data_IF_878121097075
#
_entry.id   IF_878121097075
#
_cell.length_a   1.000
_cell.length_b   1.000
_cell.length_c   1.000
_cell.angle_alpha   90.00
_cell.angle_beta   90.00
_cell.angle_gamma   90.00
#
_symmetry.space_group_name_H-M   'P 1'
#
loop_
_entity.id
_entity.type
_entity.pdbx_description
1 polymer ?
#
# COMPACT_ATOMS: atom_id res chain seq x y z
N UNK A 1 32.03 8.30 -47.76
CA UNK A 1 32.68 8.20 -46.58
C UNK A 1 31.47 8.11 -45.52
N UNK A 2 30.65 7.27 -45.24
CA UNK A 2 29.92 6.53 -44.85
C UNK A 2 29.43 7.61 -42.50
N UNK A 3 28.15 8.05 -42.79
CA UNK A 3 28.04 8.20 -41.08
C UNK A 3 26.58 7.73 -41.09
N UNK A 4 26.81 6.91 -40.80
CA UNK A 4 24.80 5.89 -39.76
C UNK A 4 24.59 6.85 -39.02
N UNK A 5 23.24 7.39 -39.06
CA UNK A 5 21.81 7.80 -38.45
C UNK A 5 21.94 6.62 -37.50
N UNK A 6 21.55 6.69 -36.25
CA UNK A 6 20.66 5.63 -35.43
C UNK A 6 19.32 5.80 -35.06
N UNK A 7 18.82 5.72 -36.47
CA UNK A 7 17.44 5.63 -36.03
C UNK A 7 16.54 4.49 -34.94
N UNK A 8 16.70 5.31 -33.59
CA UNK A 8 16.20 4.12 -32.42
C UNK A 8 15.71 5.27 -31.52
N UNK A 9 14.34 4.70 -30.32
CA UNK A 9 13.54 5.92 -29.36
C UNK A 9 14.89 5.61 -28.18
N UNK A 10 15.64 6.78 -28.09
CA UNK A 10 16.73 6.99 -27.36
C UNK A 10 16.08 6.88 -25.85
N UNK A 11 16.55 5.94 -25.22
CA UNK A 11 16.31 5.66 -23.76
C UNK A 11 17.00 7.18 -22.56
N UNK A 12 16.21 7.90 -22.31
CA UNK A 12 16.63 8.83 -21.21
C UNK A 12 17.44 8.55 -20.18
N UNK A 13 19.06 8.81 -20.17
CA UNK A 13 20.09 8.81 -20.05
C UNK A 13 20.17 9.85 -18.65
N UNK A 14 20.06 9.69 -17.11
CA UNK A 14 20.18 10.40 -15.96
C UNK A 14 21.44 11.40 -16.63
N UNK A 15 22.12 11.90 -17.52
CA UNK A 15 23.13 12.92 -17.86
C UNK A 15 22.51 14.17 -16.93
N UNK A 16 23.80 15.22 -16.62
CA UNK A 16 23.20 15.92 -16.17
C UNK A 16 23.29 17.30 -17.49
N UNK A 17 22.12 17.95 -17.25
CA UNK A 17 22.29 18.54 -18.09
C UNK A 17 22.96 19.68 -18.40
N UNK A 18 23.74 19.64 -19.69
CA UNK A 18 24.44 20.75 -20.02
C UNK A 18 23.69 22.19 -20.14
N UNK A 19 24.36 23.63 -20.12
CA UNK A 19 23.62 24.40 -20.79
C UNK A 19 23.35 24.84 -21.75
N UNK A 20 23.80 23.78 -23.31
CA UNK A 20 23.08 23.71 -24.25
C UNK A 20 22.00 23.12 -24.35
N UNK A 21 21.92 22.15 -23.64
CA UNK A 21 20.68 21.37 -23.44
C UNK A 21 19.18 21.67 -22.98
N UNK A 22 19.75 22.84 -22.07
CA UNK A 22 18.75 23.56 -21.70
C UNK A 22 18.21 25.21 -22.57
N UNK A 23 19.08 25.55 -23.46
CA UNK A 23 18.88 26.22 -24.50
C UNK A 23 17.96 25.45 -25.89
N UNK A 24 18.60 23.92 -26.25
CA UNK A 24 17.75 23.27 -26.83
C UNK A 24 16.04 23.03 -26.34
N UNK A 25 16.55 22.65 -24.79
CA UNK A 25 14.72 22.63 -24.13
C UNK A 25 14.31 23.53 -24.51
N UNK A 26 14.56 24.62 -23.91
CA UNK A 26 13.70 26.05 -23.93
C UNK A 26 13.25 26.36 -25.52
N UNK A 27 13.99 25.97 -26.13
CA UNK A 27 13.94 26.65 -27.95
C UNK A 27 12.79 25.29 -28.31
N UNK A 28 12.62 24.35 -28.04
CA UNK A 28 11.83 23.02 -28.03
C UNK A 28 9.90 23.43 -28.52
N UNK A 29 9.55 22.62 -28.80
CA UNK A 29 7.65 22.83 -28.86
C UNK A 29 7.12 22.16 -27.62
N UNK A 30 8.35 21.20 -27.27
CA UNK A 30 7.58 20.37 -25.79
C UNK A 30 7.55 21.04 -24.83
N UNK A 31 9.00 22.32 -24.63
CA UNK A 31 8.56 22.98 -23.80
C UNK A 31 7.79 23.89 -23.31
N UNK A 32 6.66 24.25 -24.56
CA UNK A 32 5.62 24.90 -24.91
C UNK A 32 4.55 24.17 -23.99
N UNK A 33 4.29 22.96 -24.73
CA UNK A 33 3.25 22.44 -24.57
C UNK A 33 3.44 22.08 -23.12
N UNK A 34 4.35 21.70 -22.34
CA UNK A 34 4.90 21.45 -21.05
C UNK A 34 3.98 22.96 -19.70
N UNK A 35 4.55 24.38 -20.90
CA UNK A 35 4.12 25.25 -19.93
C UNK A 35 2.87 25.51 -20.13
N UNK A 36 2.25 25.26 -21.63
CA UNK A 36 0.55 25.66 -21.75
C UNK A 36 0.00 24.21 -20.88
N UNK A 37 0.41 23.50 -20.69
CA UNK A 37 0.03 22.54 -19.40
C UNK A 37 0.07 22.95 -18.34
N UNK A 38 1.11 23.35 -17.67
CA UNK A 38 1.13 23.87 -16.34
C UNK A 38 0.29 25.32 -16.71
N UNK A 39 0.13 25.71 -17.05
CA UNK A 39 -0.64 27.13 -17.33
C UNK A 39 -1.94 26.73 -16.75
N UNK A 40 -2.55 25.88 -18.12
CA UNK A 40 -4.14 25.17 -18.20
C UNK A 40 -4.70 24.61 -16.70
N UNK A 41 -2.69 23.69 -16.01
CA UNK A 41 -3.44 23.41 -14.57
C UNK A 41 -3.75 24.28 -13.57
N UNK A 42 -2.82 24.92 -13.86
CA UNK A 42 -2.51 27.11 -12.72
C UNK A 42 -3.92 27.36 -12.87
N UNK A 43 -4.71 27.63 -14.50
CA UNK A 43 -5.52 28.44 -14.10
C UNK A 43 -7.15 27.45 -14.01
N UNK A 44 -7.01 26.01 -14.14
CA UNK A 44 -7.88 25.20 -13.58
C UNK A 44 -7.89 25.25 -12.01
N UNK A 45 -7.06 25.52 -11.62
CA UNK A 45 -6.35 25.33 -10.11
C UNK A 45 -6.46 26.52 -9.21
N UNK A 46 -6.37 27.56 -9.71
CA UNK A 46 -6.56 28.87 -9.32
C UNK A 46 -8.09 29.79 -9.42
N UNK A 47 -8.92 29.10 -10.12
CA UNK A 47 -10.01 29.24 -9.77
C UNK A 47 -10.72 27.93 -9.27
N UNK A 48 -10.17 27.30 -8.23
CA UNK A 48 -10.84 26.29 -7.19
C UNK A 48 -10.22 27.01 -5.74
N UNK A 49 -11.30 27.91 -5.10
CA UNK A 49 -10.68 27.80 -3.75
C UNK A 49 -10.69 26.85 -3.01
N UNK A 50 -10.11 26.65 -2.02
CA UNK A 50 -10.07 25.47 -1.07
C UNK A 50 -11.62 25.10 -0.40
N UNK A 51 -12.61 25.73 -0.63
CA UNK A 51 -13.94 26.38 -0.27
C UNK A 51 -15.03 26.02 -1.50
N UNK A 52 -14.29 25.60 -3.04
CA UNK A 52 -15.21 25.54 -4.04
C UNK A 52 -15.68 24.13 -3.96
N UNK A 53 -16.69 23.81 -4.02
CA UNK A 53 -17.37 22.81 -3.78
C UNK A 53 -16.60 21.74 -5.41
N UNK A 54 -15.82 20.46 -4.90
CA UNK A 54 -15.45 20.12 -6.47
C UNK A 54 -16.39 19.18 -6.98
N UNK A 55 -16.66 18.94 -8.13
CA UNK A 55 -17.21 17.92 -8.21
C UNK A 55 -16.80 16.78 -8.27
N UNK A 56 -17.09 15.92 -6.96
CA UNK A 56 -16.71 14.44 -7.01
C UNK A 56 -17.43 13.60 -8.16
N UNK A 57 -16.40 13.10 -8.50
CA UNK A 57 -16.93 12.15 -9.65
C UNK A 57 -17.79 10.80 -8.36
N UNK A 58 -19.11 10.97 -9.34
CA UNK A 58 -20.14 9.96 -8.15
C UNK A 58 -19.93 10.04 -7.12
N UNK A 59 -20.90 11.21 -6.14
CA UNK A 59 -20.62 10.58 -5.20
C UNK A 59 -20.98 9.57 -4.18
N UNK A 60 -19.67 9.24 -3.74
CA UNK A 60 -19.60 7.99 -2.97
C UNK A 60 -19.69 8.50 -1.68
N UNK A 61 -21.48 8.48 -0.81
CA UNK A 61 -21.64 8.80 0.41
C UNK A 61 -20.36 8.10 0.86
N UNK A 62 -20.63 8.73 2.55
CA UNK A 62 -19.41 8.32 3.30
C UNK A 62 -19.85 6.96 4.16
N UNK A 63 -21.21 6.18 3.51
CA UNK A 63 -21.61 5.24 3.80
C UNK A 63 -21.42 4.14 2.28
N UNK A 64 -21.36 4.62 1.45
CA UNK A 64 -20.96 3.52 0.12
C UNK A 64 -19.56 3.38 0.27
N UNK A 65 -18.62 4.32 0.97
CA UNK A 65 -17.51 4.09 0.91
C UNK A 65 -17.02 3.55 2.06
N UNK A 66 -17.67 4.10 3.13
CA UNK A 66 -17.59 2.65 4.68
C UNK A 66 -18.15 1.28 4.21
N UNK A 67 -19.20 1.51 3.14
CA UNK A 67 -19.67 -0.50 2.91
C UNK A 67 -19.44 -1.17 2.17
N UNK A 68 -18.04 -0.68 1.13
CA UNK A 68 -16.95 -0.68 0.20
C UNK A 68 -15.98 -1.43 1.18
N UNK A 69 -15.50 -0.97 2.17
CA UNK A 69 -13.83 -0.88 2.89
C UNK A 69 -14.78 -2.35 3.45
N UNK A 70 -16.14 -1.85 4.49
CA UNK A 70 -16.58 -3.66 4.67
C UNK A 70 -16.29 -4.32 3.90
N UNK A 71 -16.86 -4.51 2.77
CA UNK A 71 -17.13 -5.81 1.61
C UNK A 71 -15.38 -6.00 1.58
N UNK A 72 -14.79 -5.27 1.40
CA UNK A 72 -13.09 -5.45 1.37
C UNK A 72 -12.60 -6.22 2.69
N UNK A 73 -13.17 -5.84 4.15
CA UNK A 73 -12.39 -6.12 5.45
C UNK A 73 -12.77 -7.87 5.21
N UNK A 74 -14.60 -8.43 5.13
CA UNK A 74 -15.10 -9.11 4.95
C UNK A 74 -14.17 -10.01 4.05
N UNK A 75 -14.09 -9.72 2.54
CA UNK A 75 -13.04 -10.75 1.70
C UNK A 75 -11.73 -11.13 2.25
N UNK A 76 -11.40 -10.25 2.96
CA UNK A 76 -9.45 -10.27 3.13
C UNK A 76 -9.95 -10.88 4.16
N UNK A 77 -10.73 -10.91 5.49
CA UNK A 77 -10.67 -11.70 6.97
C UNK A 77 -10.78 -13.36 6.53
N UNK A 78 -11.70 -13.74 4.98
CA UNK A 78 -12.04 -14.87 4.23
C UNK A 78 -11.23 -15.44 3.90
N UNK A 79 -10.42 -14.45 3.08
CA UNK A 79 -9.26 -15.09 2.21
C UNK A 79 -8.04 -15.40 3.31
N UNK A 80 -8.06 -14.50 4.46
CA UNK A 80 -7.03 -15.02 5.66
C UNK A 80 -7.23 -16.61 5.55
N UNK A 81 -8.57 -17.04 6.26
CA UNK A 81 -9.18 -18.14 6.53
C UNK A 81 -8.34 -19.60 5.41
N UNK A 82 -8.43 -18.83 4.31
CA UNK A 82 -8.12 -19.75 3.20
C UNK A 82 -6.95 -20.22 3.09
N UNK A 83 -5.98 -19.10 3.45
CA UNK A 83 -4.75 -19.60 3.57
C UNK A 83 -4.11 -19.58 4.59
N UNK A 84 -4.57 -19.38 5.68
CA UNK A 84 -4.41 -20.24 6.88
C UNK A 84 -4.67 -21.81 6.63
N UNK A 85 -6.10 -22.49 6.45
CA UNK A 85 -6.16 -23.67 6.03
C UNK A 85 -5.79 -24.34 5.05
N UNK A 86 -4.46 -23.68 4.23
CA UNK A 86 -3.67 -24.27 2.94
C UNK A 86 -2.46 -24.44 3.62
N UNK A 87 -1.86 -23.33 4.81
CA UNK A 87 -0.77 -23.53 5.47
C UNK A 87 0.43 -22.51 4.78
N UNK A 88 -0.11 -21.71 3.93
CA UNK A 88 0.89 -20.79 3.35
C UNK A 88 0.52 -19.80 4.23
N UNK A 89 1.89 -19.41 5.12
CA UNK A 89 2.60 -18.38 5.98
C UNK A 89 2.59 -17.39 5.46
N UNK A 90 3.09 -17.35 4.39
CA UNK A 90 3.76 -16.16 3.98
C UNK A 90 2.71 -15.12 3.29
N UNK A 91 1.76 -16.17 2.82
CA UNK A 91 -0.22 -15.04 2.34
C UNK A 91 -0.93 -15.14 3.55
N UNK A 92 -0.67 -16.07 4.49
CA UNK A 92 -1.81 -15.51 5.34
C UNK A 92 -1.12 -14.42 6.25
N UNK A 93 -0.22 -14.24 6.75
CA UNK A 93 0.72 -12.82 7.50
C UNK A 93 0.48 -12.02 6.76
N UNK A 94 0.59 -11.85 5.29
CA UNK A 94 0.74 -10.18 4.42
C UNK A 94 -1.44 -10.16 4.70
N UNK A 95 -1.75 -11.19 4.50
CA UNK A 95 -3.50 -10.77 5.04
C UNK A 95 -3.61 -10.16 6.21
N UNK A 96 -3.19 -10.71 7.34
CA UNK A 96 -3.04 -10.86 8.55
C UNK A 96 -2.94 -9.09 8.98
N UNK A 97 -1.81 -8.74 8.36
CA UNK A 97 -0.80 -7.40 8.17
C UNK A 97 -2.36 -6.74 7.60
N UNK A 98 -2.33 -6.66 6.10
CA UNK A 98 -3.09 -5.65 5.42
C UNK A 98 -4.33 -5.32 6.46
N UNK A 99 -4.91 -6.47 6.91
CA UNK A 99 -6.24 -6.17 7.63
C UNK A 99 -6.32 -5.51 9.23
N UNK A 100 -4.68 -5.76 9.63
CA UNK A 100 -4.84 -4.78 11.40
C UNK A 100 -4.22 -3.46 10.65
N UNK A 101 -3.45 -3.42 9.24
CA UNK A 101 -3.46 -1.77 9.44
C UNK A 101 -4.79 -1.26 9.07
N UNK A 102 -5.60 -1.53 8.16
CA UNK A 102 -7.32 -1.57 7.85
C UNK A 102 -7.85 -1.33 9.46
N UNK A 103 -7.66 -2.45 10.06
CA UNK A 103 -8.23 -1.69 11.39
C UNK A 103 -7.83 -0.37 12.11
N UNK A 104 -6.41 -0.40 12.48
CA UNK A 104 -5.84 0.55 12.94
C UNK A 104 -6.40 2.07 11.99
N UNK A 105 -6.45 1.78 11.03
CA UNK A 105 -7.34 3.25 10.40
C UNK A 105 -8.47 4.06 10.33
N UNK A 106 -9.29 2.66 11.01
CA UNK A 106 -10.61 3.21 12.04
C UNK A 106 -10.50 3.06 13.94
N UNK A 107 -9.66 2.82 13.50
CA UNK A 107 -9.37 2.94 15.57
C UNK A 107 -9.55 1.79 16.11
N UNK A 108 -9.93 0.56 15.37
CA UNK A 108 -10.38 -0.61 15.91
C UNK A 108 -8.65 -1.01 16.19
N UNK A 109 -8.28 -1.14 17.88
CA UNK A 109 -7.46 -1.06 18.76
C UNK A 109 -7.27 -2.94 19.08
N UNK A 110 -8.79 -3.33 18.75
CA UNK A 110 -8.94 -4.53 19.35
C UNK A 110 -8.02 -5.63 19.26
N UNK A 111 -7.09 -6.30 20.14
CA UNK A 111 -5.99 -7.41 19.58
C UNK A 111 -7.03 -8.36 19.64
N UNK A 112 -7.80 -9.07 20.59
CA UNK A 112 -8.76 -9.92 20.77
C UNK A 112 -10.16 -10.18 21.31
N UNK A 113 -10.89 -10.44 21.28
CA UNK A 113 -11.45 -11.47 20.25
C UNK A 113 -11.72 -10.84 18.62
N UNK A 114 -10.72 -11.20 17.76
CA UNK A 114 -11.08 -10.71 16.38
C UNK A 114 -10.54 -11.73 15.47
N UNK A 115 -10.97 -12.00 14.43
CA UNK A 115 -10.57 -13.08 12.89
C UNK A 115 -9.29 -13.32 13.05
N UNK A 116 -9.23 -12.15 12.95
CA UNK A 116 -7.38 -11.89 12.62
C UNK A 116 -6.92 -12.56 13.62
N UNK A 117 -6.79 -12.11 14.85
CA UNK A 117 -6.39 -13.04 16.27
C UNK A 117 -6.34 -15.04 15.98
N UNK A 118 -8.04 -14.81 15.81
CA UNK A 118 -8.10 -16.48 15.84
C UNK A 118 -7.18 -16.92 14.49
N UNK A 119 -7.22 -16.48 13.44
CA UNK A 119 -6.00 -17.05 12.37
C UNK A 119 -4.76 -17.23 12.38
N UNK A 120 -4.44 -15.85 12.88
CA UNK A 120 -3.16 -16.02 13.80
C UNK A 120 -2.71 -17.00 14.94
N UNK A 121 -3.58 -17.05 16.22
CA UNK A 121 -3.19 -18.37 16.41
C UNK A 121 -3.16 -19.60 16.31
N UNK A 122 -4.08 -20.15 15.31
CA UNK A 122 -4.27 -21.30 14.60
C UNK A 122 -2.75 -21.27 13.78
N UNK A 123 -2.30 -20.19 13.13
CA UNK A 123 -1.20 -20.65 12.49
C UNK A 123 0.07 -20.79 13.60
N UNK A 124 -0.25 -20.02 14.59
CA UNK A 124 1.22 -20.16 15.64
C UNK A 124 0.98 -21.33 16.19
N UNK A 125 0.33 -21.87 16.54
CA UNK A 125 -0.24 -23.92 16.99
C UNK A 125 0.55 -24.61 16.09
N UNK A 126 0.82 -24.52 13.86
CA UNK A 126 0.83 -25.37 13.24
C UNK A 126 2.39 -24.99 13.08
N UNK A 127 2.65 -23.52 13.00
CA UNK A 127 4.43 -23.55 12.86
C UNK A 127 5.52 -22.94 14.01
N UNK A 128 4.82 -22.56 14.93
CA UNK A 128 5.93 -22.30 16.13
C UNK A 128 5.63 -20.26 15.94
N UNK A 129 5.44 -19.88 17.38
CA UNK A 129 5.59 -18.20 17.36
C UNK A 129 7.13 -17.67 16.75
N UNK A 130 8.31 -18.55 16.85
CA UNK A 130 9.67 -17.89 16.44
C UNK A 130 9.56 -17.98 14.74
N UNK A 131 8.79 -18.62 14.11
CA UNK A 131 8.77 -19.08 12.83
C UNK A 131 7.85 -17.85 12.00
N UNK A 132 6.95 -17.76 12.83
CA UNK A 132 5.91 -16.52 12.15
C UNK A 132 6.87 -14.61 12.88
N UNK A 133 7.38 -14.71 14.06
CA UNK A 133 7.96 -13.36 13.87
C UNK A 133 8.81 -13.60 12.91
N UNK A 134 10.20 -14.21 12.71
CA UNK A 134 11.13 -14.16 11.48
C UNK A 134 10.42 -14.44 10.29
N UNK A 135 9.80 -14.42 9.83
CA UNK A 135 9.16 -14.32 8.40
C UNK A 135 8.46 -12.85 8.57
N UNK A 136 7.98 -11.99 9.36
CA UNK A 136 8.11 -10.38 9.46
C UNK A 136 9.90 -10.34 9.41
N UNK A 137 9.98 -9.74 8.22
CA UNK A 137 11.41 -8.34 7.93
C UNK A 137 11.11 -7.55 8.44
N UNK A 138 10.43 -6.67 8.00
CA UNK A 138 10.23 -5.56 8.29
C UNK A 138 9.72 -4.98 10.23
N UNK A 139 10.61 -4.35 10.53
CA UNK A 139 10.28 -3.56 12.31
C UNK A 139 9.07 -2.81 12.02
N UNK A 140 8.59 -2.12 10.99
CA UNK A 140 7.05 -1.58 11.09
C UNK A 140 5.99 -2.22 11.48
N UNK A 141 6.22 -3.62 10.74
CA UNK A 141 5.12 -4.60 10.11
C UNK A 141 4.76 -5.79 11.70
N UNK A 142 6.42 -5.51 12.56
CA UNK A 142 6.67 -6.07 13.68
C UNK A 142 5.94 -5.27 14.53
N UNK A 143 5.63 -4.32 14.90
CA UNK A 143 4.75 -3.17 15.22
C UNK A 143 3.69 -3.55 15.63
N UNK A 144 2.92 -3.51 14.41
CA UNK A 144 1.58 -3.47 14.53
C UNK A 144 1.16 -5.25 14.63
N UNK A 145 2.18 -6.10 14.95
CA UNK A 145 1.73 -7.52 15.18
C UNK A 145 1.80 -7.83 16.04
N UNK A 146 2.72 -6.91 17.14
CA UNK A 146 3.10 -7.32 18.54
C UNK A 146 2.50 -7.42 19.57
N UNK A 147 1.44 -6.56 19.45
CA UNK A 147 0.14 -7.18 20.39
C UNK A 147 -0.25 -8.18 20.56
N UNK A 148 -0.65 -8.66 18.97
CA UNK A 148 -1.17 -10.45 18.97
C UNK A 148 -0.01 -11.79 19.27
N UNK A 149 1.08 -10.77 19.31
CA UNK A 149 2.12 -12.15 20.06
C UNK A 149 2.23 -11.84 21.09
N UNK A 150 2.61 -10.58 21.87
CA UNK A 150 2.62 -10.57 23.61
C UNK A 150 1.64 -11.48 24.10
N UNK A 151 0.05 -10.94 23.57
CA UNK A 151 -1.22 -11.85 23.66
C UNK A 151 -0.67 -13.45 23.77
N UNK A 152 -0.87 -13.81 22.35
CA UNK A 152 -0.13 -15.01 22.65
C UNK A 152 1.02 -15.74 23.71
N UNK A 153 2.15 -15.20 24.08
CA UNK A 153 2.85 -15.18 24.75
C UNK A 153 2.03 -15.29 26.01
N UNK A 154 1.73 -14.32 26.76
CA UNK A 154 1.09 -14.23 27.90
C UNK A 154 -0.23 -15.46 28.32
N UNK A 155 -0.95 -15.94 27.26
CA UNK A 155 -1.96 -16.50 27.41
C UNK A 155 -1.36 -18.15 27.39
N UNK A 156 -0.20 -18.17 26.90
CA UNK A 156 0.42 -19.38 26.47
C UNK A 156 0.21 -20.38 25.68
N UNK A 157 -0.75 -19.41 24.50
CA UNK A 157 -1.09 -20.43 23.33
C UNK A 157 -0.52 -21.63 22.91
N UNK A 158 -0.87 -22.77 22.73
CA UNK A 158 -0.20 -23.95 22.38
C UNK A 158 0.63 -23.61 20.79
N UNK A 159 2.12 -23.60 20.77
CA UNK A 159 3.42 -23.50 19.85
C UNK A 159 3.90 -21.66 20.29
N UNK A 160 3.67 -21.30 21.39
CA UNK A 160 4.64 -19.83 21.83
C UNK A 160 5.85 -20.48 22.58
N UNK A 161 5.65 -21.62 23.36
CA UNK A 161 6.85 -21.99 24.03
C UNK A 161 7.99 -22.53 23.00
N UNK A 162 8.11 -22.29 21.66
CA UNK A 162 8.83 -22.98 20.80
C UNK A 162 9.71 -22.07 19.94
#
# INVERSE_FOLDING_TARGET
MATDAPTGPVVPTKRVVSKAHLEAWLTSGTHDEVVTFVEQLNEAAVSVKLTDEVPTSEEATPLDVYSRSCGFLRSASQAQQIYVDEGDVQRALNAAIRLSVFRRRWYDEQIHPTVVSKALFKLIRTHGLAKVSYTLVSAILKQIMQGYFQFAQTFRTEGSDF
#
